data_IF_567902005425
#
_entry.id   IF_567902005425
#
_cell.length_a   1.000
_cell.length_b   1.000
_cell.length_c   1.000
_cell.angle_alpha   90.00
_cell.angle_beta   90.00
_cell.angle_gamma   90.00
#
_symmetry.space_group_name_H-M   'P 1'
#
loop_
_entity.id
_entity.type
_entity.pdbx_description
1 polymer ?
#
# COMPACT_ATOMS: atom_id res chain seq x y z
N UNK A 1 -5.99 -14.25 -22.23
CA UNK A 1 -4.11 -14.60 -21.48
C UNK A 1 -3.57 -12.94 -21.13
N UNK A 2 -2.73 -12.65 -20.16
CA UNK A 2 -2.17 -11.60 -20.54
C UNK A 2 -0.92 -11.50 -21.45
N UNK A 3 -0.56 -9.91 -22.00
CA UNK A 3 0.40 -9.62 -23.01
C UNK A 3 1.06 -8.85 -21.93
N UNK A 4 2.76 -9.10 -22.25
CA UNK A 4 3.83 -8.75 -21.72
C UNK A 4 4.62 -7.59 -22.81
N UNK A 5 4.59 -6.49 -22.73
CA UNK A 5 5.34 -5.88 -23.39
C UNK A 5 6.67 -5.55 -23.31
N UNK A 6 7.31 -5.45 -24.30
CA UNK A 6 9.03 -5.07 -24.27
C UNK A 6 9.42 -3.61 -23.95
N UNK A 7 8.88 -2.91 -24.74
CA UNK A 7 9.17 -1.72 -25.28
C UNK A 7 8.75 0.01 -24.10
N UNK A 8 8.80 0.71 -23.41
CA UNK A 8 8.52 1.64 -22.86
C UNK A 8 7.69 2.68 -24.50
N UNK A 9 8.25 2.76 -25.29
CA UNK A 9 6.76 3.32 -26.35
C UNK A 9 5.81 3.03 -26.55
N UNK A 10 5.50 1.72 -26.41
CA UNK A 10 4.56 0.73 -26.82
C UNK A 10 3.25 1.02 -25.25
N UNK A 11 4.25 0.81 -24.12
CA UNK A 11 3.15 1.01 -23.22
C UNK A 11 2.90 2.32 -22.73
N UNK A 12 3.40 3.71 -23.26
CA UNK A 12 2.68 5.02 -23.52
C UNK A 12 1.88 5.26 -24.61
N UNK A 13 1.84 4.36 -25.30
CA UNK A 13 0.85 4.25 -26.62
C UNK A 13 -0.33 3.38 -25.85
N UNK A 14 -0.32 2.68 -24.85
CA UNK A 14 -1.64 1.50 -24.54
C UNK A 14 -2.05 2.20 -23.34
N UNK A 15 -1.48 3.24 -22.80
CA UNK A 15 -1.67 3.95 -21.38
C UNK A 15 -2.42 5.23 -21.83
N UNK A 16 -1.84 6.05 -23.22
CA UNK A 16 -2.88 6.83 -23.68
C UNK A 16 -4.39 6.41 -24.38
N UNK A 17 -4.76 5.27 -24.50
CA UNK A 17 -5.87 4.23 -25.36
C UNK A 17 -7.03 4.54 -24.67
N UNK A 18 -7.88 4.45 -25.38
CA UNK A 18 -9.66 5.21 -24.69
C UNK A 18 -10.12 3.67 -24.32
N UNK A 19 -9.70 2.11 -23.57
CA UNK A 19 -9.93 1.20 -23.50
C UNK A 19 -9.34 0.85 -22.23
N UNK A 20 -7.86 2.00 -22.06
CA UNK A 20 -7.02 1.93 -20.89
C UNK A 20 -7.59 2.21 -19.32
N UNK A 21 -8.26 1.23 -18.48
CA UNK A 21 -9.22 1.95 -17.63
C UNK A 21 -8.78 2.21 -15.94
N UNK A 22 -7.38 1.55 -15.59
CA UNK A 22 -7.10 1.58 -14.58
C UNK A 22 -5.22 0.86 -14.78
N UNK A 23 -4.63 1.40 -14.03
CA UNK A 23 -3.22 1.20 -14.00
C UNK A 23 -2.75 0.70 -12.11
N UNK A 24 -2.19 -1.03 -12.01
CA UNK A 24 -1.93 -1.06 -10.85
C UNK A 24 0.11 -1.21 -11.04
N UNK A 25 0.49 -0.37 -9.97
CA UNK A 25 1.64 -0.73 -9.84
C UNK A 25 2.73 -1.49 -9.10
N UNK A 26 3.49 -2.55 -9.57
CA UNK A 26 3.67 -3.67 -8.43
C UNK A 26 4.58 -3.17 -8.43
N UNK A 27 5.40 -2.69 -6.90
CA UNK A 27 6.82 -3.20 -6.56
C UNK A 27 7.09 -4.50 -6.21
N UNK A 28 8.36 -4.98 -6.35
CA UNK A 28 8.68 -6.48 -6.19
C UNK A 28 9.67 -6.21 -5.20
N UNK A 29 10.31 -7.23 -4.53
CA UNK A 29 11.54 -7.23 -3.23
C UNK A 29 12.66 -6.87 -4.18
N UNK A 30 12.73 -7.34 -5.50
CA UNK A 30 14.25 -7.13 -6.15
C UNK A 30 14.19 -6.12 -6.45
N UNK A 31 13.53 -4.82 -6.58
CA UNK A 31 13.83 -3.51 -7.06
C UNK A 31 12.93 -3.32 -8.11
N UNK A 32 12.25 -4.55 -8.82
CA UNK A 32 11.66 -4.91 -10.22
C UNK A 32 10.42 -4.23 -10.04
N UNK A 33 9.78 -2.96 -10.88
CA UNK A 33 8.57 -2.96 -10.63
C UNK A 33 7.70 -3.14 -11.76
N UNK A 34 6.53 -3.58 -11.75
CA UNK A 34 5.63 -4.19 -13.04
C UNK A 34 4.61 -2.68 -12.80
N UNK A 35 4.18 -2.23 -14.02
CA UNK A 35 3.45 -1.66 -14.83
C UNK A 35 1.93 -2.37 -15.19
N UNK A 36 1.07 -2.70 -14.55
CA UNK A 36 0.12 -3.52 -15.14
C UNK A 36 -1.32 -2.67 -15.85
N UNK A 37 -1.42 -2.40 -16.91
CA UNK A 37 -2.41 -1.73 -17.40
C UNK A 37 -3.76 -2.55 -17.46
N UNK A 38 -5.07 -2.41 -17.10
CA UNK A 38 -5.93 -3.19 -17.35
C UNK A 38 -6.63 -2.63 -18.75
N UNK A 39 -6.62 -3.08 -20.02
CA UNK A 39 -7.77 -2.58 -21.05
C UNK A 39 -8.55 -3.49 -21.17
N UNK A 40 -9.51 -3.37 -21.89
CA UNK A 40 -11.22 -4.28 -22.23
C UNK A 40 -10.62 -5.53 -22.30
N UNK A 41 -10.01 -6.33 -23.46
CA UNK A 41 -9.47 -7.68 -23.58
C UNK A 41 -8.57 -7.80 -22.15
N UNK A 42 -7.41 -7.28 -22.66
CA UNK A 42 -6.16 -7.52 -22.35
C UNK A 42 -5.68 -7.24 -20.85
N UNK A 43 -4.60 -7.38 -19.95
CA UNK A 43 -3.97 -6.86 -19.41
C UNK A 43 -2.40 -6.65 -19.76
N UNK A 44 -2.16 -5.82 -20.30
CA UNK A 44 -1.00 -5.75 -20.66
C UNK A 44 0.11 -5.10 -19.28
N UNK A 45 1.14 -6.06 -19.28
CA UNK A 45 2.38 -5.60 -18.18
C UNK A 45 3.78 -5.36 -18.79
N UNK A 46 4.51 -4.15 -18.53
CA UNK A 46 6.20 -4.05 -18.45
C UNK A 46 6.47 -4.19 -17.08
N UNK A 47 7.59 -4.69 -17.21
CA UNK A 47 8.60 -4.99 -16.29
C UNK A 47 9.88 -4.29 -16.18
N UNK A 48 9.83 -3.38 -15.47
CA UNK A 48 10.99 -2.11 -15.05
C UNK A 48 11.91 -2.31 -14.22
N UNK A 49 13.03 -2.73 -14.32
CA UNK A 49 13.78 -3.37 -13.44
C UNK A 49 14.92 -1.78 -12.89
N UNK A 50 15.25 -1.35 -13.15
CA UNK A 50 15.56 0.38 -12.67
C UNK A 50 14.60 0.83 -11.94
N UNK A 51 14.73 1.18 -10.97
CA UNK A 51 13.83 2.23 -10.28
C UNK A 51 13.87 4.02 -10.31
N UNK A 52 14.46 4.36 -11.32
CA UNK A 52 14.76 5.76 -11.31
C UNK A 52 13.78 6.26 -12.69
N UNK A 53 14.20 4.56 -13.64
CA UNK A 53 13.21 4.16 -14.75
C UNK A 53 11.67 4.73 -14.51
N UNK A 54 11.72 3.50 -14.13
CA UNK A 54 10.23 3.60 -12.93
C UNK A 54 9.09 4.55 -12.16
N UNK A 55 10.03 5.68 -12.19
CA UNK A 55 9.58 6.63 -11.59
C UNK A 55 9.20 7.95 -12.56
N UNK A 56 10.18 8.16 -13.38
CA UNK A 56 9.95 8.95 -14.55
C UNK A 56 8.81 8.34 -14.99
N UNK A 57 8.48 7.15 -15.74
CA UNK A 57 7.15 6.23 -16.31
C UNK A 57 6.24 6.71 -15.23
N UNK A 58 5.66 6.78 -13.97
CA UNK A 58 5.20 6.84 -13.23
C UNK A 58 4.64 8.34 -13.03
N UNK A 59 5.29 9.54 -12.84
CA UNK A 59 5.19 10.69 -13.67
C UNK A 59 4.53 10.95 -15.25
N UNK A 60 5.17 10.16 -16.22
CA UNK A 60 4.86 10.41 -17.30
C UNK A 60 3.45 9.80 -17.80
N UNK A 61 2.85 9.22 -16.88
CA UNK A 61 1.26 8.64 -16.73
C UNK A 61 0.28 9.87 -16.88
N UNK A 62 -0.69 9.57 -17.28
CA UNK A 62 -1.44 11.09 -17.58
C UNK A 62 -2.41 11.17 -16.29
N UNK A 63 -2.29 12.31 -15.65
CA UNK A 63 -3.60 12.25 -14.65
C UNK A 63 -4.70 12.62 -15.28
N UNK A 64 -5.66 11.69 -14.28
CA UNK A 64 -7.36 12.16 -14.81
C UNK A 64 -7.97 10.73 -15.66
N UNK A 65 -6.86 10.50 -16.51
CA UNK A 65 -7.78 9.32 -17.47
C UNK A 65 -7.50 8.15 -17.16
N UNK A 66 -6.28 7.43 -15.91
CA UNK A 66 -6.07 6.38 -15.69
C UNK A 66 -6.35 6.34 -14.39
N UNK A 67 -7.03 5.41 -13.38
CA UNK A 67 -7.42 5.19 -12.01
C UNK A 67 -6.04 4.81 -11.72
N UNK A 68 -5.11 5.17 -10.84
CA UNK A 68 -3.70 4.59 -10.50
C UNK A 68 -4.13 4.09 -9.00
N UNK A 69 -3.95 2.43 -9.30
CA UNK A 69 -4.24 1.46 -7.75
C UNK A 69 -2.76 1.34 -7.33
N UNK A 70 -2.62 2.03 -6.82
CA UNK A 70 -1.22 1.89 -5.81
C UNK A 70 -1.55 0.79 -4.76
N UNK A 71 -0.87 -0.53 -5.00
CA UNK A 71 -1.06 -1.61 -4.03
C UNK A 71 -0.81 -0.36 -2.56
N UNK A 72 -1.76 -1.42 -1.60
CA UNK A 72 -1.65 -0.86 -0.45
C UNK A 72 0.12 -1.26 0.17
N UNK A 73 0.99 -0.76 -0.10
CA UNK A 73 2.14 -0.53 -0.03
C UNK A 73 2.47 -0.73 1.47
N UNK A 74 2.18 -1.81 2.37
CA UNK A 74 2.52 -1.89 3.73
C UNK A 74 1.35 -0.45 4.68
N UNK A 75 0.18 -0.91 4.23
CA UNK A 75 -0.81 -0.39 5.42
C UNK A 75 -0.13 -1.36 6.52
N UNK A 76 0.72 -0.43 7.62
CA UNK A 76 0.41 -0.63 9.36
C UNK A 76 -0.56 -0.07 9.21
N UNK A 77 -1.75 -1.37 9.19
CA UNK A 77 -2.86 -1.61 10.07
C UNK A 77 -2.73 -1.48 11.48
N UNK A 78 -2.46 -0.12 11.96
CA UNK A 78 -2.50 -0.09 13.55
C UNK A 78 -4.38 0.26 13.16
N UNK A 79 -4.57 -0.80 14.20
CA UNK A 79 -6.15 -0.50 14.69
C UNK A 79 -5.87 -0.61 15.81
N UNK A 80 -6.42 0.88 15.98
CA UNK A 80 -7.24 1.06 17.51
C UNK A 80 -8.33 0.12 17.99
N UNK A 81 -7.94 -0.77 19.15
CA UNK A 81 -8.85 -2.20 19.37
C UNK A 81 -9.41 -1.47 20.29
N UNK A 82 -9.35 -0.79 21.39
CA UNK A 82 -9.86 -0.31 22.35
C UNK A 82 -9.58 0.57 23.33
N UNK A 83 -10.41 1.51 24.03
CA UNK A 83 -10.43 2.26 24.63
C UNK A 83 -10.77 2.16 26.22
N UNK A 84 -10.14 1.82 27.43
CA UNK A 84 -10.70 1.30 28.36
C UNK A 84 -11.05 2.23 29.65
N UNK A 85 -11.77 2.79 30.24
CA UNK A 85 -11.35 3.57 31.70
C UNK A 85 -11.65 2.61 32.75
N UNK A 86 -10.82 2.84 33.35
CA UNK A 86 -10.77 1.68 34.41
C UNK A 86 -10.93 2.80 35.72
N UNK A 87 -11.59 2.55 36.72
CA UNK A 87 -11.55 3.83 38.17
C UNK A 87 -11.08 2.69 38.97
N UNK A 88 -9.89 3.06 39.68
CA UNK A 88 -8.88 2.51 40.71
C UNK A 88 -8.54 3.37 41.55
N UNK A 89 -8.90 3.44 43.06
CA UNK A 89 -8.89 3.96 44.27
C UNK A 89 -9.21 5.88 43.99
N UNK A 90 -10.03 6.00 43.24
CA UNK A 90 -11.16 7.14 43.01
C UNK A 90 -9.96 8.04 41.94
N UNK A 91 -9.16 7.23 41.11
CA UNK A 91 -8.29 8.59 40.42
C UNK A 91 -8.68 7.14 38.24
N UNK A 92 -9.54 8.39 37.53
CA UNK A 92 -9.14 7.41 36.58
C UNK A 92 -8.52 7.22 35.54
N UNK A 93 -8.45 6.12 34.90
CA UNK A 93 -7.30 5.36 34.58
C UNK A 93 -7.87 5.28 32.83
N UNK A 94 -6.63 5.91 31.82
CA UNK A 94 -6.97 5.43 30.09
C UNK A 94 -6.28 4.54 30.44
N UNK A 95 -6.72 3.36 29.69
CA UNK A 95 -6.00 2.50 28.72
C UNK A 95 -6.05 2.32 27.73
N UNK A 96 -5.11 2.29 26.61
CA UNK A 96 -5.22 2.19 25.00
C UNK A 96 -4.51 1.15 24.63
N UNK A 97 -5.18 0.20 23.71
CA UNK A 97 -4.72 -0.96 23.42
C UNK A 97 -4.63 -0.95 21.68
N UNK A 98 -3.68 -0.62 21.14
CA UNK A 98 -3.01 -0.44 19.58
C UNK A 98 -2.73 -1.64 19.03
N UNK A 99 -3.30 -2.16 17.88
CA UNK A 99 -2.34 -3.51 17.39
C UNK A 99 -1.87 -2.99 16.39
N UNK A 100 -0.63 -3.78 15.84
CA UNK A 100 -0.18 -3.74 14.92
C UNK A 100 0.33 -5.16 14.30
N UNK A 101 -0.16 -5.30 12.75
CA UNK A 101 0.01 -6.42 12.02
C UNK A 101 1.35 -6.33 11.20
N UNK A 102 2.54 -7.27 11.39
CA UNK A 102 3.56 -7.02 10.10
C UNK A 102 3.99 -8.12 9.99
N UNK A 103 3.66 -8.89 8.19
CA UNK A 103 3.85 -10.27 8.04
C UNK A 103 3.46 -11.36 8.69
N UNK A 104 1.96 -11.36 8.85
CA UNK A 104 1.10 -11.74 9.64
C UNK A 104 1.53 -12.65 11.23
N UNK A 105 2.39 -11.47 11.73
CA UNK A 105 2.64 -11.49 13.28
C UNK A 105 1.82 -10.22 14.01
N UNK A 106 1.29 -10.66 14.83
CA UNK A 106 0.06 -9.88 15.96
C UNK A 106 0.95 -9.45 16.65
N UNK A 107 0.87 -7.86 16.88
CA UNK A 107 2.28 -6.96 17.83
C UNK A 107 1.15 -6.16 18.77
N UNK A 108 0.80 -6.09 19.85
CA UNK A 108 -0.35 -6.02 21.31
C UNK A 108 0.38 -4.48 22.15
N UNK A 109 0.10 -3.52 21.78
CA UNK A 109 0.72 -2.31 22.99
C UNK A 109 -0.30 -1.74 23.37
N UNK A 110 -0.47 -1.74 24.77
CA UNK A 110 -0.58 -1.04 25.87
C UNK A 110 -0.51 0.27 26.44
N UNK A 111 -0.88 1.50 25.96
CA UNK A 111 -0.46 2.74 26.94
C UNK A 111 -1.42 2.99 28.26
N UNK A 112 -0.37 3.24 28.91
CA UNK A 112 -1.32 3.60 30.52
C UNK A 112 -1.28 4.55 30.74
N UNK A 113 -2.12 5.66 30.72
CA UNK A 113 -2.33 6.93 31.12
C UNK A 113 -1.09 7.41 32.52
N UNK A 114 -1.65 6.47 33.59
CA UNK A 114 -0.58 6.98 35.04
C UNK A 114 0.79 6.07 34.40
N UNK A 115 1.25 5.73 34.57
CA UNK A 115 2.72 5.06 34.14
C UNK A 115 3.16 5.90 32.77
N UNK A 116 2.13 6.71 32.06
CA UNK A 116 3.09 7.03 30.92
C UNK A 116 3.94 6.63 29.61
N UNK A 117 3.59 5.16 30.14
CA UNK A 117 4.14 4.19 28.96
C UNK A 117 3.62 2.95 28.30
N UNK A 118 4.16 2.49 26.90
CA UNK A 118 3.75 1.76 26.33
C UNK A 118 4.44 0.30 26.80
N UNK A 119 3.30 -0.40 27.31
CA UNK A 119 4.40 -1.70 27.21
C UNK A 119 3.39 -2.92 25.98
N UNK A 120 4.62 -3.91 25.80
CA UNK A 120 4.11 -5.09 25.12
C UNK A 120 3.30 -6.15 25.66
N UNK A 121 2.25 -6.76 25.44
CA UNK A 121 1.02 -6.77 25.84
C UNK A 121 1.42 -8.75 25.29
N UNK A 122 1.62 -8.69 24.24
CA UNK A 122 1.53 -9.71 23.00
C UNK A 122 2.74 -9.63 21.54
#
# INVERSE_FOLDING_TARGET
>A
MPKQLKEIKEFLVVARRNDAKSVKIKKNRDDVTKFKIRCSKYLYTIVVKEKEKADKLKQSLPPGKLQINRPIENHRDYHVYCANVTRIDGTLELKWTIGQSVNQEHFCWQYSSKEQNLQRIS
#
